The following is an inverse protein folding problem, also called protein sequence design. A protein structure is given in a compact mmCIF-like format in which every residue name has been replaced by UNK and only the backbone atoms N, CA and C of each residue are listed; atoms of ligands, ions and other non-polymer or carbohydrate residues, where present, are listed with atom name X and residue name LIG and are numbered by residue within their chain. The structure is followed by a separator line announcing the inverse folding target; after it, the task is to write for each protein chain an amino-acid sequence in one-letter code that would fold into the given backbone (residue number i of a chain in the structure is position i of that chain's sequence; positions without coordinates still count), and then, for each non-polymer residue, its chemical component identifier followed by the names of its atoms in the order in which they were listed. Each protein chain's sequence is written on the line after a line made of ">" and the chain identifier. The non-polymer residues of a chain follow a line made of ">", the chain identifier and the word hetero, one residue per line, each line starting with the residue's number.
data_IF_227745070797
#
_entry.id   IF_227745070797
#
_cell.length_a   1.000
_cell.length_b   1.000
_cell.length_c   1.000
_cell.angle_alpha   90.00
_cell.angle_beta   90.00
_cell.angle_gamma   90.00
#
_symmetry.space_group_name_H-M   'P 1'
#
loop_
_entity.id
_entity.type
_entity.pdbx_description
1 polymer ?
#
# COMPACT_ATOMS: atom_id res chain seq x y z
N UNK A 1 -19.01 -7.77 29.28
CA UNK A 1 -18.79 -6.97 28.86
C UNK A 1 -17.44 -5.55 29.12
N UNK A 2 -16.47 -6.24 29.18
CA UNK A 2 -15.15 -5.36 29.54
C UNK A 2 -15.46 -4.38 28.88
N UNK A 3 -14.94 -3.00 29.56
CA UNK A 3 -14.64 -1.38 29.65
C UNK A 3 -13.37 -1.77 28.51
N UNK A 4 -13.02 -2.15 27.48
CA UNK A 4 -11.95 -1.74 26.89
C UNK A 4 -11.00 -0.54 26.57
N UNK A 5 -9.95 -0.28 27.63
CA UNK A 5 -9.66 1.27 27.80
C UNK A 5 -9.24 1.37 25.99
N UNK A 6 -9.97 1.95 25.12
CA UNK A 6 -9.24 2.20 23.59
C UNK A 6 -8.61 2.60 23.79
N UNK A 7 -7.99 3.98 24.65
CA UNK A 7 -7.45 5.26 25.24
C UNK A 7 -5.64 4.70 24.96
N UNK A 8 -5.87 3.31 25.95
CA UNK A 8 -4.25 2.72 26.37
C UNK A 8 -3.98 2.21 25.38
N UNK A 9 -4.81 1.35 24.42
CA UNK A 9 -3.99 0.72 23.38
C UNK A 9 -3.78 1.35 22.30
N UNK A 10 -4.87 2.26 21.89
CA UNK A 10 -4.30 3.39 21.37
C UNK A 10 -2.79 3.80 21.30
N UNK A 11 -2.59 4.34 22.50
CA UNK A 11 -1.00 4.91 23.54
C UNK A 11 0.08 3.72 23.10
N UNK A 12 -0.27 2.40 23.39
CA UNK A 12 0.61 1.58 23.36
C UNK A 12 0.84 1.18 21.88
N UNK A 13 -0.02 1.32 21.01
CA UNK A 13 0.41 1.47 19.42
C UNK A 13 1.62 2.36 18.76
N UNK A 14 0.96 3.66 19.38
CA UNK A 14 1.73 4.33 18.72
C UNK A 14 2.76 4.70 19.63
N UNK A 15 3.01 4.39 20.29
CA UNK A 15 4.88 4.32 21.33
C UNK A 15 5.15 2.88 20.59
N UNK A 16 4.79 2.12 20.06
CA UNK A 16 5.20 0.96 19.68
C UNK A 16 5.80 1.34 18.00
N UNK A 17 4.84 2.05 17.73
CA UNK A 17 5.18 2.52 16.29
C UNK A 17 6.22 3.62 16.26
N UNK A 18 6.63 5.12 17.05
CA UNK A 18 7.89 5.56 17.63
C UNK A 18 8.70 4.81 17.64
N UNK A 19 9.03 4.08 18.43
CA UNK A 19 10.14 2.95 18.88
C UNK A 19 10.71 2.32 17.82
N UNK A 20 9.75 2.13 16.91
CA UNK A 20 10.14 0.57 16.04
C UNK A 20 10.79 1.84 14.53
N UNK A 21 10.10 2.97 14.53
CA UNK A 21 10.54 3.99 13.79
C UNK A 21 11.71 4.67 14.11
N UNK A 22 11.97 4.71 15.38
CA UNK A 22 13.68 4.88 15.64
C UNK A 22 14.41 4.19 15.55
N UNK A 23 14.34 2.81 15.66
CA UNK A 23 14.98 1.28 15.71
C UNK A 23 15.26 1.48 13.75
N UNK A 24 14.07 1.71 13.23
CA UNK A 24 14.31 1.90 11.31
C UNK A 24 15.27 2.91 11.19
N UNK A 25 15.03 3.81 11.73
CA UNK A 25 16.25 4.75 11.32
C UNK A 25 18.16 4.82 11.34
N UNK A 26 18.16 3.82 12.75
CA UNK A 26 19.56 3.36 12.84
C UNK A 26 20.18 1.97 12.27
N UNK A 27 19.00 1.19 11.44
CA UNK A 27 19.06 -0.18 10.72
C UNK A 27 19.92 0.58 9.53
N UNK A 28 20.42 -0.54 8.97
CA UNK A 28 20.44 -0.03 7.37
C UNK A 28 22.07 -0.40 7.12
N UNK A 29 22.72 0.01 5.66
CA UNK A 29 24.28 0.12 5.68
C UNK A 29 24.88 -0.14 5.59
N UNK A 30 25.00 1.52 6.64
CA UNK A 30 26.01 1.88 7.68
C UNK A 30 25.34 2.13 9.06
N UNK A 31 25.63 1.37 10.01
CA UNK A 31 25.39 1.59 11.33
C UNK A 31 25.69 3.17 11.56
N UNK A 32 24.39 3.32 12.27
CA UNK A 32 24.15 4.49 12.88
C UNK A 32 24.02 4.83 14.41
N UNK A 33 24.40 5.38 15.36
CA UNK A 33 24.20 4.64 16.83
C UNK A 33 23.05 5.47 16.98
N UNK A 34 21.93 4.93 17.72
CA UNK A 34 20.92 5.96 17.84
C UNK A 34 21.15 7.09 18.95
N UNK A 35 22.16 7.28 19.74
CA UNK A 35 22.78 8.48 20.36
C UNK A 35 22.80 9.72 19.06
N UNK A 36 23.64 9.69 18.47
CA UNK A 36 23.48 10.79 16.94
C UNK A 36 22.07 11.02 15.79
N UNK A 37 21.83 10.10 16.30
CA UNK A 37 19.83 10.13 15.69
C UNK A 37 19.22 11.18 16.12
N UNK A 38 19.38 11.47 17.37
CA UNK A 38 18.66 12.71 18.28
C UNK A 38 19.55 14.04 17.67
N UNK A 39 20.91 13.83 17.85
CA UNK A 39 21.63 15.16 17.18
C UNK A 39 20.88 15.64 16.03
N UNK A 40 21.29 14.54 14.74
CA UNK A 40 21.00 14.69 13.65
C UNK A 40 19.55 15.18 13.54
N UNK A 41 18.77 14.83 13.84
CA UNK A 41 17.47 15.62 13.66
C UNK A 41 17.31 16.79 13.94
N UNK A 42 17.98 17.22 15.13
CA UNK A 42 17.30 18.44 15.80
C UNK A 42 18.39 19.47 15.51
N UNK A 43 19.46 19.02 15.52
CA UNK A 43 21.18 19.96 15.53
C UNK A 43 21.46 20.27 14.33
N UNK A 44 21.21 18.62 13.35
CA UNK A 44 21.46 18.91 11.96
C UNK A 44 22.80 18.94 11.80
N UNK A 45 23.74 18.28 12.71
CA UNK A 45 24.88 17.73 12.99
C UNK A 45 25.27 16.29 13.24
N UNK A 46 26.46 16.04 12.69
CA UNK A 46 27.14 14.56 13.59
C UNK A 46 28.14 14.39 13.53
N UNK A 47 29.00 13.75 14.06
CA UNK A 47 30.22 13.29 14.01
C UNK A 47 30.69 12.84 12.44
N UNK A 48 30.19 13.09 11.82
CA UNK A 48 30.53 12.49 10.31
C UNK A 48 29.37 13.60 9.34
N UNK A 49 29.62 14.25 8.96
CA UNK A 49 29.11 15.05 7.62
C UNK A 49 27.63 14.02 6.92
N UNK A 50 28.63 12.86 6.62
CA UNK A 50 27.72 12.08 5.79
C UNK A 50 26.59 11.73 6.33
N UNK A 51 26.41 11.16 7.52
CA UNK A 51 25.37 10.44 8.39
C UNK A 51 24.46 11.25 8.53
N UNK A 52 24.60 12.81 8.66
CA UNK A 52 23.48 13.79 8.61
C UNK A 52 22.10 13.55 6.80
N UNK A 53 23.43 13.50 5.99
CA UNK A 53 23.17 12.93 4.40
C UNK A 53 22.04 11.75 4.47
N UNK A 54 22.56 10.75 5.04
CA UNK A 54 22.01 9.41 4.93
C UNK A 54 20.52 9.34 5.41
N UNK A 55 20.85 10.24 7.34
CA UNK A 55 19.52 10.28 7.30
C UNK A 55 18.07 10.81 7.11
N UNK A 56 18.73 11.84 6.14
CA UNK A 56 17.97 12.91 6.37
C UNK A 56 16.94 12.89 4.81
N UNK A 57 18.02 12.23 3.99
CA UNK A 57 17.81 12.41 2.64
C UNK A 57 17.67 10.87 2.21
N UNK A 58 17.86 9.91 2.49
CA UNK A 58 17.63 8.11 2.09
C UNK A 58 16.59 7.60 3.54
N UNK A 59 16.96 7.46 4.78
CA UNK A 59 16.28 7.42 6.30
C UNK A 59 15.08 7.61 6.60
N UNK A 60 15.15 8.74 6.70
CA UNK A 60 13.58 9.57 6.95
C UNK A 60 12.58 9.51 6.14
N UNK A 61 13.19 9.96 4.95
CA UNK A 61 11.97 9.65 3.82
C UNK A 61 11.07 8.05 3.42
N UNK A 62 12.14 7.36 3.98
CA UNK A 62 12.03 6.07 3.45
C UNK A 62 11.11 5.11 4.49
N UNK A 63 11.74 5.29 6.00
CA UNK A 63 10.71 5.42 6.95
C UNK A 63 9.70 6.37 7.25
N UNK A 64 8.95 7.08 6.88
CA UNK A 64 8.17 7.33 7.00
C UNK A 64 6.84 7.39 6.19
N UNK A 65 7.33 6.72 4.52
CA UNK A 65 6.57 6.09 3.45
C UNK A 65 6.32 4.66 4.01
N UNK A 66 7.19 4.16 4.64
CA UNK A 66 7.05 2.96 5.76
C UNK A 66 5.74 2.66 6.35
N UNK A 67 5.63 3.86 6.95
CA UNK A 67 4.18 4.53 8.13
C UNK A 67 3.25 4.82 6.93
N UNK A 68 3.44 5.39 6.20
CA UNK A 68 2.27 5.78 4.94
C UNK A 68 1.83 4.75 4.32
N UNK A 69 2.43 4.27 3.69
CA UNK A 69 1.58 2.70 3.07
C UNK A 69 1.50 1.48 3.80
N UNK A 70 2.12 1.39 4.81
CA UNK A 70 1.75 0.94 6.16
C UNK A 70 0.04 0.82 6.12
N UNK A 71 -0.79 2.65 6.60
CA UNK A 71 -1.72 2.75 7.24
C UNK A 71 -2.43 2.53 5.87
N UNK A 72 -2.41 3.53 4.66
CA UNK A 72 -3.19 3.00 3.94
C UNK A 72 -3.36 1.73 3.19
N UNK A 73 -2.25 1.37 2.88
CA UNK A 73 -2.67 -0.42 2.78
C UNK A 73 -3.59 -1.34 3.40
N UNK A 74 -3.64 -0.98 4.60
CA UNK A 74 -4.06 -1.74 6.00
C UNK A 74 -5.80 -1.53 5.84
N UNK A 75 -5.62 0.45 6.23
CA UNK A 75 -7.35 1.00 6.04
C UNK A 75 -8.14 0.31 4.65
N UNK A 76 -7.08 0.63 3.35
CA UNK A 76 -8.25 0.10 2.09
C UNK A 76 -8.40 -1.25 2.11
N UNK A 77 -7.34 -2.24 2.82
CA UNK A 77 -7.66 -3.85 2.91
C UNK A 77 -8.86 -4.25 4.15
N UNK A 78 -8.91 -3.22 4.92
CA UNK A 78 -9.98 -3.18 5.85
C UNK A 78 -11.48 -2.83 5.35
N UNK A 79 -11.56 -1.91 4.18
CA UNK A 79 -12.83 -1.25 3.19
C UNK A 79 -13.08 -2.83 2.42
N UNK A 80 -11.88 -3.06 1.82
CA UNK A 80 -12.18 -4.19 0.82
C UNK A 80 -12.90 -5.42 1.34
N UNK A 81 -12.41 -5.80 2.61
CA UNK A 81 -13.14 -6.81 3.52
C UNK A 81 -14.50 -6.62 3.94
N UNK A 82 -15.00 -5.33 4.29
CA UNK A 82 -16.18 -5.00 4.52
C UNK A 82 -17.17 -5.47 3.63
N UNK A 83 -16.59 -4.46 2.59
CA UNK A 83 -17.09 -4.27 1.10
C UNK A 83 -17.75 -5.88 0.41
N UNK A 84 -16.63 -6.62 0.50
CA UNK A 84 -16.83 -7.58 -0.07
C UNK A 84 -16.98 -9.42 0.99
N UNK A 85 -17.58 -8.68 2.08
CA UNK A 85 -17.68 -9.41 3.18
C UNK A 85 -16.73 -10.72 3.22
N UNK A 86 -15.37 -10.65 2.74
CA UNK A 86 -15.07 -11.86 2.26
C UNK A 86 -13.50 -11.12 3.09
N UNK A 87 -12.75 -12.38 3.98
CA UNK A 87 -11.89 -11.86 4.82
C UNK A 87 -10.77 -11.76 3.88
N UNK A 88 -10.58 -12.39 2.89
CA UNK A 88 -9.62 -12.40 1.80
C UNK A 88 -9.24 -11.64 1.18
N UNK A 89 -10.31 -10.24 0.77
CA UNK A 89 -10.44 -9.50 0.11
C UNK A 89 -9.16 -8.43 0.28
N UNK A 90 -8.28 -8.76 -0.25
CA UNK A 90 -7.46 -7.20 -0.66
C UNK A 90 -7.89 -5.62 -1.70
N UNK A 91 -6.71 -5.24 -1.48
CA UNK A 91 -6.97 -3.78 -2.09
C UNK A 91 -6.34 -4.21 -3.40
N UNK A 92 -5.67 -5.31 -3.78
CA UNK A 92 -5.44 -5.65 -5.55
C UNK A 92 -6.72 -6.10 -6.20
N UNK A 93 -8.00 -6.65 -5.56
CA UNK A 93 -8.90 -7.32 -5.92
C UNK A 93 -9.55 -6.74 -6.95
N UNK A 94 -9.80 -5.19 -7.01
CA UNK A 94 -10.15 -4.71 -7.78
C UNK A 94 -9.32 -4.18 -9.30
N UNK A 95 -8.20 -4.99 -9.33
CA UNK A 95 -7.70 -4.72 -10.47
C UNK A 95 -6.08 -3.58 -10.77
N UNK A 96 -6.53 -2.38 -9.52
CA UNK A 96 -5.74 -1.46 -9.82
C UNK A 96 -4.30 -1.44 -9.90
N UNK A 97 -4.11 -2.31 -8.50
CA UNK A 97 -2.47 -2.75 -9.55
C UNK A 97 -1.79 -3.28 -10.44
N UNK A 98 -3.03 -4.47 -10.93
CA UNK A 98 -2.86 -4.64 -12.40
C UNK A 98 -3.01 -3.72 -13.32
N UNK A 99 -3.67 -2.66 -13.29
CA UNK A 99 -3.94 -1.78 -14.17
C UNK A 99 -2.58 -1.00 -14.11
N UNK A 100 -1.85 -0.48 -12.66
CA UNK A 100 -0.61 0.10 -12.47
C UNK A 100 0.84 -0.51 -13.13
N UNK A 101 0.77 -1.49 -12.82
CA UNK A 101 1.67 -2.66 -13.37
C UNK A 101 1.73 -2.39 -15.24
N UNK A 102 0.54 -2.30 -15.61
CA UNK A 102 0.72 -2.08 -17.49
C UNK A 102 0.84 -0.51 -18.12
N UNK A 103 0.42 0.36 -16.66
CA UNK A 103 0.98 1.54 -17.29
C UNK A 103 2.05 1.67 -17.19
N UNK A 104 3.03 1.19 -16.31
CA UNK A 104 4.78 0.72 -15.81
C UNK A 104 5.27 -0.16 -17.22
N UNK A 105 4.41 -1.09 -17.66
CA UNK A 105 5.14 -1.86 -18.73
C UNK A 105 4.82 -1.13 -19.81
N UNK A 106 4.14 -0.48 -20.19
CA UNK A 106 3.92 0.19 -21.58
C UNK A 106 5.31 1.12 -21.04
N UNK A 107 5.22 1.88 -20.20
CA UNK A 107 6.17 3.16 -20.62
C UNK A 107 7.83 2.32 -20.18
N UNK A 108 7.93 1.32 -19.59
CA UNK A 108 9.20 0.40 -19.84
C UNK A 108 9.38 -0.21 -20.52
N UNK A 109 8.54 -1.20 -21.10
CA UNK A 109 8.85 -2.33 -22.21
C UNK A 109 8.06 -1.65 -23.72
N UNK A 110 7.32 -0.85 -24.17
CA UNK A 110 6.88 -0.58 -25.47
C UNK A 110 7.91 0.30 -25.68
N UNK A 111 8.07 1.55 -24.58
CA UNK A 111 8.79 2.60 -25.21
C UNK A 111 9.91 2.22 -25.68
N UNK A 112 10.79 1.56 -24.61
CA UNK A 112 11.95 1.37 -24.87
C UNK A 112 12.24 0.72 -26.42
N UNK A 113 11.13 -0.36 -26.73
CA UNK A 113 11.48 -1.10 -27.82
C UNK A 113 10.91 -0.17 -29.37
N UNK A 114 10.57 1.31 -28.77
CA UNK A 114 9.92 1.97 -29.75
C UNK A 114 11.39 3.08 -30.06
N UNK A 115 12.44 3.75 -29.27
CA UNK A 115 13.46 4.23 -28.96
C UNK A 115 14.32 4.05 -30.18
N UNK A 116 14.54 3.58 -31.41
CA UNK A 116 14.63 3.98 -32.81
C UNK A 116 13.98 5.43 -33.21
N UNK A 117 13.13 5.97 -32.93
CA UNK A 117 12.82 7.43 -32.83
C UNK A 117 13.29 8.45 -32.11
N UNK A 118 14.21 8.93 -32.85
CA UNK A 118 15.14 10.00 -31.46
C UNK A 118 14.05 10.95 -31.07
N UNK A 119 13.24 11.27 -31.70
CA UNK A 119 12.01 12.35 -31.07
C UNK A 119 11.39 12.04 -30.01
N UNK A 120 10.82 10.41 -29.48
CA UNK A 120 10.04 10.21 -28.84
C UNK A 120 11.08 10.68 -27.09
N UNK A 121 12.49 9.46 -27.27
CA UNK A 121 13.55 9.61 -26.72
C UNK A 121 13.44 10.98 -25.88
N UNK A 122 13.92 12.19 -26.69
CA UNK A 122 14.14 13.41 -25.96
C UNK A 122 13.09 13.98 -24.84
N UNK A 123 11.94 13.49 -25.25
CA UNK A 123 10.27 13.60 -24.79
C UNK A 123 10.49 13.43 -23.50
N UNK A 124 10.90 12.26 -23.67
CA UNK A 124 10.83 11.03 -22.38
C UNK A 124 12.46 11.21 -21.73
N UNK A 125 13.17 11.60 -22.23
CA UNK A 125 14.39 11.53 -21.52
C UNK A 125 14.40 13.26 -20.15
N UNK A 126 13.59 13.92 -20.37
CA UNK A 126 13.48 15.13 -19.38
C UNK A 126 12.99 15.46 -18.63
N UNK A 127 12.09 14.55 -18.41
CA UNK A 127 11.11 14.48 -17.13
C UNK A 127 11.03 13.08 -16.33
N UNK A 128 12.60 12.51 -15.78
CA UNK A 128 12.92 11.12 -15.41
C UNK A 128 11.83 10.82 -14.08
N UNK A 129 12.01 11.84 -13.34
CA UNK A 129 11.69 11.42 -12.02
C UNK A 129 10.21 11.05 -11.45
N UNK A 130 9.07 10.97 -12.37
CA UNK A 130 8.02 10.95 -12.17
C UNK A 130 7.37 10.90 -13.20
N UNK A 131 7.87 9.49 -14.48
CA UNK A 131 7.60 9.18 -15.58
C UNK A 131 7.01 8.41 -15.11
N UNK A 132 6.99 7.41 -14.05
CA UNK A 132 7.18 5.89 -13.69
C UNK A 132 5.32 5.91 -12.96
N UNK A 133 5.08 7.12 -12.01
CA UNK A 133 4.68 7.25 -10.82
C UNK A 133 3.16 7.76 -11.68
N UNK A 134 3.07 8.83 -12.56
CA UNK A 134 2.44 9.04 -13.66
C UNK A 134 2.17 7.97 -15.00
N UNK A 135 2.77 6.87 -15.00
CA UNK A 135 2.38 5.77 -16.53
C UNK A 135 1.90 4.87 -15.04
N UNK A 136 2.18 4.60 -13.95
CA UNK A 136 1.20 3.41 -13.35
C UNK A 136 -0.29 4.79 -12.57
N UNK A 137 -0.28 5.76 -12.46
CA UNK A 137 -1.51 6.35 -11.71
C UNK A 137 -2.42 6.08 -13.09
N UNK A 138 -2.05 6.14 -14.79
CA UNK A 138 -2.72 6.58 -15.57
C UNK A 138 -3.34 5.14 -16.10
N UNK A 139 -2.56 4.04 -15.94
CA UNK A 139 -2.97 2.58 -15.91
C UNK A 139 -3.60 2.11 -14.67
N UNK A 140 -3.43 2.48 -13.48
CA UNK A 140 -4.83 2.29 -12.42
C UNK A 140 -5.49 2.64 -12.85
N UNK A 141 -6.32 4.40 -13.18
CA UNK A 141 -7.15 4.92 -13.83
C UNK A 141 -7.82 4.02 -14.25
N UNK A 142 -7.46 3.97 -15.68
CA UNK A 142 -8.23 3.16 -17.03
C UNK A 142 -8.79 1.71 -16.24
N UNK A 143 -8.16 1.08 -15.73
CA UNK A 143 -8.49 -0.26 -15.18
C UNK A 143 -9.48 0.02 -13.61
N UNK A 144 -9.42 0.83 -12.92
CA UNK A 144 -10.58 1.54 -12.47
C UNK A 144 -11.59 2.11 -12.65
N UNK A 145 -11.43 3.11 -14.14
CA UNK A 145 -12.92 3.52 -15.01
C UNK A 145 -13.59 2.39 -15.55
N UNK A 146 -12.91 1.28 -15.62
CA UNK A 146 -13.23 -0.34 -15.83
C UNK A 146 -14.18 -0.55 -15.18
N UNK A 147 -13.96 -1.19 -14.20
CA UNK A 147 -14.22 -1.77 -12.97
C UNK A 147 -15.24 -0.65 -12.17
N UNK A 148 -15.79 0.71 -12.38
CA UNK A 148 -16.45 1.59 -11.90
C UNK A 148 -18.10 1.52 -12.59
N UNK A 149 -17.24 1.10 -14.17
CA UNK A 149 -18.30 0.87 -15.37
C UNK A 149 -18.94 -0.49 -14.96
N UNK A 150 -18.50 -1.29 -14.58
CA UNK A 150 -18.60 -2.90 -14.67
C UNK A 150 -19.99 -2.68 -12.81
N UNK A 151 -19.59 -1.89 -12.44
CA UNK A 151 -19.91 -2.01 -10.78
C UNK A 151 -21.28 -1.22 -10.41
N UNK A 152 -21.72 -0.66 -11.45
CA UNK A 152 -22.55 0.14 -11.48
C UNK A 152 -23.80 -0.61 -12.26
N UNK A 153 -23.03 -1.88 -13.18
CA UNK A 153 -24.05 -2.51 -13.89
C UNK A 153 -24.29 -3.88 -13.11
N UNK A 154 -23.02 -4.10 -12.37
CA UNK A 154 -23.20 -5.54 -11.75
C UNK A 154 -24.09 -4.97 -10.38
N UNK A 155 -24.58 -5.88 -9.72
CA UNK A 155 -25.24 -5.54 -8.47
C UNK A 155 -24.75 -6.25 -6.85
N UNK A 156 -24.11 -7.49 -7.40
CA UNK A 156 -23.36 -8.28 -6.47
C UNK A 156 -21.64 -8.24 -6.25
N UNK A 157 -21.81 -7.85 -5.42
CA UNK A 157 -19.78 -7.86 -4.74
C UNK A 157 -19.27 -9.06 -5.04
N UNK A 158 -20.06 -10.51 -5.33
CA UNK A 158 -18.61 -11.47 -5.65
C UNK A 158 -18.72 -11.34 -7.06
N UNK A 159 -19.45 -11.09 -8.20
CA UNK A 159 -19.78 -10.57 -9.61
C UNK A 159 -18.35 -9.74 -9.53
N UNK A 160 -18.60 -8.76 -8.52
CA UNK A 160 -17.36 -7.35 -9.02
C UNK A 160 -15.92 -8.15 -8.75
N UNK A 161 -15.71 -9.11 -7.50
CA UNK A 161 -14.59 -9.37 -7.39
C UNK A 161 -14.21 -10.39 -8.79
N UNK A 162 -14.81 -11.29 -9.49
CA UNK A 162 -14.57 -12.14 -10.60
C UNK A 162 -14.32 -11.00 -11.60
N UNK A 163 -15.03 -9.82 -11.65
CA UNK A 163 -14.38 -8.84 -12.99
C UNK A 163 -13.11 -8.25 -12.83
N UNK A 164 -12.85 -8.09 -11.31
CA UNK A 164 -11.60 -7.38 -10.95
C UNK A 164 -10.34 -8.60 -11.35
N UNK A 165 -10.84 -9.82 -11.07
CA UNK A 165 -9.73 -10.88 -11.26
C UNK A 165 -9.57 -10.74 -12.95
N UNK A 166 -10.66 -10.80 -13.95
CA UNK A 166 -10.59 -11.23 -15.12
C UNK A 166 -9.75 -9.71 -15.38
N UNK A 167 -10.09 -8.45 -15.02
CA UNK A 167 -9.14 -7.45 -15.72
C UNK A 167 -7.29 -7.18 -15.25
N UNK A 168 -7.32 -8.40 -14.15
CA UNK A 168 -5.90 -8.52 -13.95
C UNK A 168 -5.17 -9.84 -14.32
N UNK A 169 -6.07 -10.64 -14.76
CA UNK A 169 -5.46 -11.73 -15.65
C UNK A 169 -5.52 -10.70 -17.13
N UNK A 170 -6.13 -10.01 -17.53
CA UNK A 170 -6.34 -9.64 -19.11
C UNK A 170 -5.29 -8.49 -19.34
N UNK A 171 -5.24 -7.91 -18.04
CA UNK A 171 -3.67 -6.75 -17.88
C UNK A 171 -2.49 -7.26 -17.94
N UNK A 172 -2.35 -8.64 -17.22
CA UNK A 172 -0.98 -9.41 -16.83
C UNK A 172 -0.78 -10.09 -18.49
N UNK A 173 -1.51 -10.63 -19.21
CA UNK A 173 -1.59 -11.39 -20.60
C UNK A 173 -0.40 -10.07 -21.40
N UNK A 174 -1.03 -9.39 -21.24
CA UNK A 174 -0.70 -7.86 -22.14
C UNK A 174 0.34 -7.23 -21.55
N UNK A 175 0.42 -7.20 -20.21
CA UNK A 175 1.98 -7.35 -19.93
C UNK A 175 3.38 -8.30 -19.93
N UNK A 176 2.82 -9.60 -20.30
CA UNK A 176 3.71 -10.54 -20.91
C UNK A 176 3.42 -11.07 -22.03
N UNK A 177 2.69 -10.24 -23.18
CA UNK A 177 3.11 -10.04 -24.65
C UNK A 177 3.88 -8.92 -24.71
N UNK A 178 4.17 -7.81 -23.87
CA UNK A 178 5.07 -7.32 -23.92
C UNK A 178 6.41 -7.40 -23.47
N UNK A 179 6.47 -8.40 -22.32
CA UNK A 179 7.72 -9.19 -22.20
C UNK A 179 8.63 -9.98 -23.47
N UNK A 180 7.87 -10.46 -23.77
CA UNK A 180 8.19 -11.29 -24.99
C UNK A 180 8.81 -10.53 -26.24
N UNK A 181 8.41 -8.79 -26.32
CA UNK A 181 9.07 -8.61 -27.60
C UNK A 181 10.20 -7.59 -26.96
N UNK A 182 10.16 -7.31 -25.73
CA UNK A 182 11.30 -6.69 -25.57
C UNK A 182 12.52 -6.91 -24.41
N UNK A 183 13.69 -6.16 -24.55
CA UNK A 183 15.02 -6.27 -24.68
C UNK A 183 14.99 -6.62 -22.73
N UNK A 184 16.30 -7.83 -22.71
CA UNK A 184 16.76 -8.12 -21.55
C UNK A 184 17.31 -7.00 -20.18
N UNK A 185 17.57 -5.80 -20.27
CA UNK A 185 17.01 -4.86 -19.30
C UNK A 185 15.81 -3.98 -18.85
N UNK A 186 14.85 -3.51 -20.12
CA UNK A 186 13.83 -3.30 -19.86
C UNK A 186 13.07 -4.53 -18.83
N UNK A 187 13.11 -5.69 -19.48
CA UNK A 187 12.77 -6.47 -18.62
C UNK A 187 13.19 -6.61 -17.45
N UNK A 188 14.51 -6.47 -16.39
CA UNK A 188 14.83 -6.59 -15.76
C UNK A 188 14.57 -5.09 -14.65
N UNK A 189 14.45 -4.16 -15.24
CA UNK A 189 13.81 -2.61 -14.74
C UNK A 189 12.67 -2.50 -14.38
N UNK A 190 12.17 -3.25 -15.45
CA UNK A 190 10.72 -3.66 -14.68
C UNK A 190 9.95 -4.50 -13.99
N UNK A 191 11.01 -5.82 -13.59
CA UNK A 191 10.76 -6.47 -12.75
C UNK A 191 11.24 -6.23 -11.14
N UNK A 192 12.62 -4.76 -11.32
CA UNK A 192 12.62 -4.22 -9.73
C UNK A 192 11.77 -2.93 -9.33
N UNK A 193 10.99 -2.77 -10.56
CA UNK A 193 9.30 -2.10 -10.20
C UNK A 193 8.42 -3.16 -9.33
N UNK A 194 8.46 -4.04 -9.79
CA UNK A 194 7.47 -5.29 -9.66
C UNK A 194 7.52 -5.81 -8.01
N UNK A 195 9.14 -5.58 -7.59
CA UNK A 195 9.07 -6.08 -6.19
C UNK A 195 8.88 -5.50 -4.92
N UNK A 196 8.51 -3.73 -5.60
CA UNK A 196 8.42 -2.65 -5.13
C UNK A 196 9.64 -2.35 -4.14
N UNK A 197 9.78 -0.67 -4.03
CA UNK A 197 10.60 -0.34 -2.87
C UNK A 197 10.11 0.86 -2.16
N UNK A 198 10.50 1.20 -0.92
CA UNK A 198 10.29 2.35 -0.34
C UNK A 198 11.64 3.41 -0.64
N UNK A 199 12.30 2.94 -1.25
CA UNK A 199 13.85 3.76 -0.97
C UNK A 199 13.85 4.66 -2.33
N UNK A 200 12.55 4.32 -2.88
CA UNK A 200 12.79 5.61 -4.37
C UNK A 200 12.07 6.83 -4.10
N UNK A 201 11.63 6.78 -3.23
CA UNK A 201 10.31 8.26 -2.54
C UNK A 201 10.99 9.31 -1.62
N UNK A 202 11.43 10.14 -2.69
CA UNK A 202 12.36 11.78 -2.08
C UNK A 202 10.95 12.25 -1.29
N UNK A 203 11.76 13.44 -0.75
CA UNK A 203 10.90 14.25 -0.12
C UNK A 203 9.72 14.99 -1.03
N UNK A 204 9.64 15.77 -2.20
CA UNK A 204 8.98 15.75 -2.94
C UNK A 204 7.90 14.61 -3.21
N UNK A 205 7.87 13.53 -3.81
CA UNK A 205 7.57 12.66 -3.48
C UNK A 205 6.23 12.53 -2.64
N UNK A 206 7.04 12.33 -0.65
CA UNK A 206 6.57 12.05 0.04
C UNK A 206 5.68 12.66 0.67
N UNK A 207 5.83 13.84 0.30
CA UNK A 207 4.97 15.18 1.26
C UNK A 207 3.89 15.10 0.28
N UNK A 208 3.91 14.97 -1.35
CA UNK A 208 2.63 14.88 -2.08
C UNK A 208 2.03 13.17 -1.53
N UNK A 209 2.12 12.07 -1.55
CA UNK A 209 1.80 11.26 -0.71
C UNK A 209 1.46 10.73 0.58
N UNK A 210 1.92 11.94 1.24
CA UNK A 210 1.21 12.11 2.54
C UNK A 210 -0.21 12.97 2.78
N UNK A 211 -0.13 14.23 2.05
CA UNK A 211 -1.14 14.72 1.79
C UNK A 211 -2.49 14.03 1.53
N UNK A 212 -2.17 13.09 -0.02
CA UNK A 212 -3.48 12.72 -0.68
C UNK A 212 -3.80 11.56 0.11
N UNK A 213 -2.78 10.26 1.24
CA UNK A 213 -3.04 9.19 2.10
C UNK A 213 -3.84 10.23 3.32
N UNK A 214 -3.63 11.22 3.35
CA UNK A 214 -4.57 11.87 4.60
C UNK A 214 -5.84 11.83 3.89
N UNK A 215 -5.78 12.57 3.07
CA UNK A 215 -7.74 12.95 2.77
C UNK A 215 -7.83 11.53 2.70
N UNK A 216 -7.36 10.72 1.37
CA UNK A 216 -8.22 9.08 1.69
C UNK A 216 -8.20 8.39 2.94
N UNK A 217 -7.32 8.70 4.10
CA UNK A 217 -7.84 8.36 5.50
C UNK A 217 -8.92 9.03 5.88
N UNK A 218 -9.04 10.45 5.89
CA UNK A 218 -9.85 11.04 6.70
C UNK A 218 -11.02 10.77 5.52
N UNK A 219 -11.65 10.70 4.52
CA UNK A 219 -12.66 10.01 3.47
C UNK A 219 -12.84 8.95 4.28
N UNK A 220 -11.96 7.37 4.58
CA UNK A 220 -12.55 6.15 5.06
C UNK A 220 -12.71 6.24 6.33
N UNK A 221 -12.07 7.12 7.46
CA UNK A 221 -12.96 7.36 8.82
C UNK A 221 -14.50 7.77 8.10
N UNK A 222 -14.49 9.11 7.70
CA UNK A 222 -15.53 9.68 7.36
C UNK A 222 -16.95 8.44 6.87
N UNK A 223 -16.84 7.61 6.23
CA UNK A 223 -17.58 5.85 5.53
C UNK A 223 -17.69 5.12 6.96
N UNK A 224 -16.94 5.07 8.32
CA UNK A 224 -16.92 4.11 9.62
C UNK A 224 -18.79 3.82 9.88
N UNK A 225 -19.98 4.51 9.60
CA UNK A 225 -20.86 4.38 9.76
C UNK A 225 -21.66 3.11 8.44
N UNK A 226 -21.64 3.58 6.93
CA UNK A 226 -21.98 2.84 5.97
C UNK A 226 -21.48 1.28 6.15
N UNK A 227 -20.00 1.49 6.67
CA UNK A 227 -19.04 0.22 6.69
C UNK A 227 -19.43 -0.68 8.23
N UNK A 228 -20.02 -0.23 8.73
CA UNK A 228 -20.63 -1.14 10.36
C UNK A 228 -22.22 -1.57 9.67
N UNK A 229 -22.90 -0.53 8.83
CA UNK A 229 -23.98 -1.40 7.72
C UNK A 229 -23.67 -2.36 7.43
N UNK A 230 -22.87 -2.49 6.76
CA UNK A 230 -22.48 -3.39 5.59
C UNK A 230 -21.92 -4.91 6.37
N UNK A 231 -21.69 -4.79 7.28
CA UNK A 231 -21.62 -5.90 8.11
C UNK A 231 -22.46 -6.43 8.74
N UNK A 232 -23.85 -5.85 8.69
CA UNK A 232 -25.08 -6.34 9.19
C UNK A 232 -26.13 -7.27 7.86
N UNK A 233 -25.54 -6.83 7.01
CA UNK A 233 -26.52 -7.47 5.89
C UNK A 233 -26.46 -6.33 5.02
N UNK A 234 -26.43 -6.28 3.18
CA UNK A 234 -27.23 -5.62 2.01
C UNK A 234 -28.56 -5.11 2.35
N UNK A 235 -29.53 -6.13 2.63
CA UNK A 235 -31.00 -5.77 3.07
C UNK A 235 -30.73 -5.20 4.45
N UNK A 236 -30.47 -5.35 5.24
CA UNK A 236 -30.41 -4.42 6.37
C UNK A 236 -29.87 -3.25 6.70
N UNK A 237 -28.63 -2.97 6.08
CA UNK A 237 -27.86 -1.71 5.33
C UNK A 237 -29.12 -1.09 4.59
N UNK A 238 -29.99 -1.08 3.41
CA UNK A 238 -31.04 -0.93 2.64
C UNK A 238 -32.14 -0.23 3.40
N UNK A 239 -32.53 -0.73 4.47
CA UNK A 239 -33.39 -0.91 5.63
C UNK A 239 -33.47 0.68 6.27
N UNK A 240 -31.82 0.57 6.44
CA UNK A 240 -31.72 1.87 7.29
C UNK A 240 -31.36 3.01 6.42
N UNK A 241 -31.85 3.04 5.53
CA UNK A 241 -31.98 4.28 4.17
C UNK A 241 -30.39 4.23 3.73
N UNK A 242 -28.97 3.23 3.58
CA UNK A 242 -28.21 3.46 3.30
C UNK A 242 -28.33 3.36 1.62
N UNK A 243 -27.99 4.03 0.28
CA UNK A 243 -27.68 3.84 -0.79
C UNK A 243 -26.54 2.78 -0.74
N UNK A 244 -26.66 1.52 -1.24
CA UNK A 244 -25.71 0.61 -1.56
C UNK A 244 -24.52 0.90 -2.91
N UNK A 245 -25.17 1.45 -4.10
CA UNK A 245 -24.54 1.83 -5.21
C UNK A 245 -23.26 3.05 -4.24
N UNK A 246 -23.52 4.41 -3.85
CA UNK A 246 -22.87 5.23 -3.62
C UNK A 246 -22.07 4.97 -2.60
N UNK A 247 -21.87 4.17 -1.37
CA UNK A 247 -21.53 3.49 -0.69
C UNK A 247 -20.21 2.88 -1.22
N UNK A 248 -20.62 1.84 -2.12
CA UNK A 248 -19.48 0.96 -3.18
C UNK A 248 -18.75 1.74 -3.63
N UNK A 249 -19.77 2.95 -4.22
CA UNK A 249 -18.49 3.51 -5.16
C UNK A 249 -17.67 4.76 -4.49
N UNK A 250 -18.28 5.04 -3.36
CA UNK A 250 -17.09 5.35 -2.22
C UNK A 250 -16.19 4.25 -1.77
N UNK A 251 -16.18 3.56 -1.65
CA UNK A 251 -15.64 2.93 -1.15
C UNK A 251 -14.36 2.23 -1.95
N UNK A 252 -14.86 2.35 -3.45
CA UNK A 252 -13.96 1.64 -4.53
C UNK A 252 -12.94 3.40 -4.38
N UNK A 253 -13.31 4.30 -4.40
CA UNK A 253 -12.39 5.70 -4.29
C UNK A 253 -11.87 5.96 -3.76
N UNK A 254 -12.03 5.63 -2.06
CA UNK A 254 -11.27 5.65 -1.03
C UNK A 254 -10.09 4.87 -1.61
N UNK A 255 -10.19 3.20 -1.51
CA UNK A 255 -9.46 2.41 -1.80
C UNK A 255 -8.40 2.59 -3.13
N UNK A 256 -8.88 3.45 -4.41
CA UNK A 256 -7.93 3.52 -5.53
C UNK A 256 -6.85 5.05 -4.57
N UNK A 257 -7.13 5.53 -3.89
CA UNK A 257 -6.87 6.94 -3.45
C UNK A 257 -5.76 6.28 -2.67
N UNK A 258 -5.86 5.59 -2.17
CA UNK A 258 -4.97 5.01 -0.88
C UNK A 258 -4.05 4.08 -1.64
N UNK A 259 -4.89 2.68 -1.90
CA UNK A 259 -3.91 1.66 -2.66
C UNK A 259 -3.09 2.14 -4.01
N UNK A 260 -4.21 2.86 -4.52
CA UNK A 260 -3.75 3.37 -6.13
C UNK A 260 -2.62 4.30 -5.81
N UNK A 261 -3.04 5.31 -5.60
CA UNK A 261 -1.54 5.98 -4.97
C UNK A 261 -0.12 5.22 -4.34
N UNK A 262 -0.26 4.38 -3.34
CA UNK A 262 0.99 3.76 -2.98
C UNK A 262 1.55 2.77 -4.46
N UNK A 263 0.87 2.31 -4.88
CA UNK A 263 1.46 1.44 -6.02
C UNK A 263 2.03 2.19 -6.79
N UNK A 264 1.56 3.34 -7.52
CA UNK A 264 1.91 4.42 -8.13
C UNK A 264 3.28 5.07 -7.90
N UNK A 265 3.70 5.17 -6.15
CA UNK A 265 4.86 5.69 -5.82
C UNK A 265 6.07 4.72 -5.65
N UNK A 266 5.66 3.13 -4.70
CA UNK A 266 6.45 2.50 -4.03
C UNK A 266 6.30 1.26 -4.98
N UNK A 267 5.55 0.76 -6.12
CA UNK A 267 5.02 -0.37 -6.67
C UNK A 267 4.52 -1.19 -5.96
N UNK A 268 4.07 -2.19 -6.42
CA UNK A 268 3.29 -3.18 -5.59
C UNK A 268 3.26 -3.96 -4.27
N UNK A 269 2.62 -3.41 -3.39
CA UNK A 269 3.20 -3.79 -1.88
C UNK A 269 2.21 -5.20 -1.69
N UNK A 270 2.42 -6.44 -1.37
CA UNK A 270 1.26 -6.98 -1.24
C UNK A 270 1.39 -7.34 0.82
N UNK A 271 0.46 -7.82 0.71
CA UNK A 271 -0.18 -8.86 2.35
C UNK A 271 -0.35 -7.64 3.56
N UNK A 272 0.10 -7.02 3.23
CA UNK A 272 -0.11 -5.66 4.35
C UNK A 272 -1.68 -5.31 4.88
N UNK A 273 -2.27 -5.47 3.83
CA UNK A 273 -4.27 -5.27 3.36
C UNK A 273 -4.59 -5.97 3.67
N UNK A 274 -4.48 -7.44 3.99
CA UNK A 274 -4.38 -8.86 4.24
C UNK A 274 -4.30 -9.29 5.41
N UNK A 275 -3.73 -8.67 6.46
CA UNK A 275 -2.88 -9.18 7.68
C UNK A 275 -3.54 -8.30 8.40
N UNK A 276 -2.77 -7.37 7.94
CA UNK A 276 -3.26 -6.18 9.31
C UNK A 276 -4.59 -6.13 9.57
N UNK A 277 -5.95 -5.56 8.64
CA UNK A 277 -7.59 -6.01 9.47
C UNK A 277 -7.66 -7.24 10.58
N UNK A 278 -6.80 -8.40 9.87
CA UNK A 278 -7.43 -9.49 11.03
C UNK A 278 -6.60 -9.57 12.23
N UNK A 279 -5.18 -9.17 12.55
CA UNK A 279 -4.37 -9.31 13.52
C UNK A 279 -5.24 -8.27 14.31
N UNK A 280 -5.08 -6.90 13.75
CA UNK A 280 -5.67 -5.94 14.65
C UNK A 280 -7.41 -6.05 15.19
N UNK A 281 -8.26 -6.65 14.42
CA UNK A 281 -9.60 -7.44 15.12
C UNK A 281 -9.32 -8.04 16.16
N UNK A 282 -8.58 -9.18 15.93
CA UNK A 282 -7.96 -9.82 17.32
C UNK A 282 -7.15 -9.26 18.63
N UNK A 283 -6.69 -8.74 18.40
CA UNK A 283 -6.05 -7.62 19.55
C UNK A 283 -7.51 -6.82 19.89
N UNK A 284 -7.77 -5.92 19.30
CA UNK A 284 -8.69 -4.79 19.64
C UNK A 284 -10.11 -5.91 20.34
N UNK A 285 -10.84 -6.94 19.41
CA UNK A 285 -11.54 -7.51 19.72
C UNK A 285 -13.18 -6.65 19.32
N UNK A 286 -13.12 -5.54 18.55
CA UNK A 286 -14.27 -4.70 18.19
C UNK A 286 -14.37 -5.17 16.46
N UNK A 287 -15.85 -4.85 16.35
CA UNK A 287 -15.79 -4.41 14.73
C UNK A 287 -16.29 -3.59 14.33
N UNK A 288 -16.61 -2.53 15.24
CA UNK A 288 -16.81 -1.11 14.72
C UNK A 288 -15.84 -0.30 14.27
N UNK A 289 -16.16 0.20 12.96
CA UNK A 289 -15.46 1.06 12.08
C UNK A 289 -14.29 2.23 12.67
N UNK A 290 -15.22 2.71 12.93
CA UNK A 290 -15.22 4.28 14.60
C UNK A 290 -13.59 3.57 14.61
N UNK A 291 -13.53 2.68 15.52
CA UNK A 291 -11.97 2.23 16.26
C UNK A 291 -11.12 1.15 15.67
N UNK A 292 -11.84 0.72 14.79
CA UNK A 292 -11.45 -0.32 13.88
C UNK A 292 -9.99 0.39 12.59
N UNK A 293 -10.36 1.47 11.94
CA UNK A 293 -10.03 2.53 11.06
C UNK A 293 -8.28 2.50 11.69
N UNK A 294 -8.60 3.55 13.02
CA UNK A 294 -7.49 4.18 12.73
C UNK A 294 -6.54 3.25 13.54
N UNK A 295 -6.96 2.33 14.22
CA UNK A 295 -5.93 1.22 14.90
C UNK A 295 -5.61 0.22 14.05
N UNK A 296 -6.10 -0.11 13.19
CA UNK A 296 -5.56 -0.70 11.35
C UNK A 296 -4.78 0.19 10.45
N UNK A 297 -4.39 1.69 10.95
CA UNK A 297 -4.07 2.35 10.22
C UNK A 297 -2.57 2.18 11.07
N UNK A 298 -2.38 2.26 12.42
CA UNK A 298 -1.54 2.14 12.88
C UNK A 298 -0.77 0.74 12.81
N UNK A 299 -1.32 -0.28 12.88
CA UNK A 299 -0.92 -1.78 12.74
C UNK A 299 -0.45 -1.94 11.59
N UNK A 300 -1.04 -1.03 11.09
CA UNK A 300 0.01 -0.99 9.17
C UNK A 300 1.07 -0.64 8.89
N UNK A 301 1.21 0.47 9.76
CA UNK A 301 2.71 1.17 9.63
C UNK A 301 3.70 0.56 10.61
N UNK A 302 3.17 0.05 11.66
CA UNK A 302 3.91 -1.16 12.63
C UNK A 302 4.13 -2.32 11.56
N UNK A 303 3.68 -3.00 11.16
CA UNK A 303 3.75 -4.01 10.32
C UNK A 303 5.14 -3.43 9.26
N UNK A 304 4.40 -2.75 8.90
CA UNK A 304 5.32 -2.36 7.25
C UNK A 304 6.72 -2.00 7.87
N UNK A 305 6.80 -1.05 8.99
CA UNK A 305 8.54 -0.80 9.58
C UNK A 305 9.29 -2.13 9.75
N UNK A 306 8.55 -2.97 10.87
CA UNK A 306 8.93 -4.66 11.17
C UNK A 306 9.30 -5.58 9.73
N UNK A 307 8.82 -4.89 8.22
CA UNK A 307 9.18 -5.60 7.05
C UNK A 307 10.32 -5.08 6.76
N UNK A 308 10.52 -3.39 6.50
CA UNK A 308 11.31 -2.68 6.13
C UNK A 308 12.43 -3.08 7.14
N UNK A 309 12.05 -3.52 8.21
CA UNK A 309 13.59 -3.63 8.83
C UNK A 309 14.30 -4.37 8.74
N UNK A 310 13.60 -5.68 8.38
CA UNK A 310 14.21 -6.94 8.13
C UNK A 310 14.66 -6.93 6.59
N UNK A 311 14.02 -5.95 6.22
CA UNK A 311 14.65 -5.64 4.53
C UNK A 311 15.88 -5.18 4.39
N UNK A 312 16.31 -4.90 5.74
CA UNK A 312 18.24 -4.09 5.92
C UNK A 312 18.30 -5.02 6.68
N UNK A 313 18.99 -5.94 6.40
CA UNK A 313 19.97 -6.93 6.57
C UNK A 313 21.30 -6.26 7.08
N UNK A 314 21.70 -6.23 8.45
CA UNK A 314 22.73 -5.33 9.21
C UNK A 314 23.96 -6.24 8.57
N UNK A 315 24.79 -4.71 8.02
CA UNK A 315 26.32 -4.90 7.27
C UNK A 315 25.56 -5.43 6.15
N UNK A 316 24.55 -5.80 5.75
CA UNK A 316 24.69 -6.09 3.64
C UNK A 316 24.49 -4.59 3.12
N UNK A 317 25.07 -4.41 2.00
CA UNK A 317 24.93 -3.77 0.85
C UNK A 317 23.42 -3.80 -0.11
N UNK A 318 22.82 -5.28 0.10
CA UNK A 318 22.06 -5.38 -1.04
C UNK A 318 20.66 -5.35 0.01
N UNK A 319 19.56 -4.80 0.09
CA UNK A 319 18.69 -4.54 0.50
C UNK A 319 17.14 -5.92 -0.43
N UNK A 320 16.51 -6.30 0.59
CA UNK A 320 15.63 -6.76 -0.18
C UNK A 320 14.58 -6.60 -0.50
N UNK A 321 13.99 -7.23 -1.72
CA UNK A 321 12.84 -6.50 -2.17
C UNK A 321 11.70 -6.26 -0.76
N UNK A 322 11.12 -5.66 -0.75
CA UNK A 322 9.55 -4.98 -0.41
C UNK A 322 8.77 -6.28 0.22
N UNK A 323 8.15 -6.40 -1.08
CA UNK A 323 7.48 -7.36 -1.45
C UNK A 323 7.87 -8.59 -0.81
N UNK A 324 8.61 -8.91 -1.18
CA UNK A 324 9.29 -10.40 -0.77
C UNK A 324 8.87 -10.62 0.65
N UNK A 325 9.65 -9.52 1.25
CA UNK A 325 9.74 -9.81 3.23
C UNK A 325 8.03 -9.75 3.04
N UNK A 326 7.21 -8.91 2.96
CA UNK A 326 5.99 -8.58 3.36
C UNK A 326 4.99 -9.78 3.15
N UNK A 327 5.06 -10.30 1.83
CA UNK A 327 4.76 -12.06 1.18
C UNK A 327 4.94 -12.67 2.92
N UNK A 328 6.49 -13.17 3.10
CA UNK A 328 6.94 -13.88 4.00
C UNK A 328 6.55 -13.90 5.27
N UNK A 329 6.05 -12.79 5.55
CA UNK A 329 5.30 -12.97 7.12
C UNK A 329 4.08 -12.61 6.89
N UNK A 330 3.75 -11.94 6.00
CA UNK A 330 2.16 -11.55 6.05
C UNK A 330 1.33 -12.77 5.54
N UNK A 331 1.99 -13.68 4.80
CA UNK A 331 0.98 -15.17 4.14
C UNK A 331 1.33 -16.11 5.37
N UNK A 332 2.23 -16.07 6.82
CA UNK A 332 2.19 -17.14 7.61
C UNK A 332 1.15 -16.98 8.64
N UNK A 333 1.00 -15.20 8.98
CA UNK A 333 0.09 -14.76 9.44
C UNK A 333 -1.59 -14.95 9.28
N UNK A 334 -1.51 -14.69 7.72
CA UNK A 334 -2.96 -14.95 7.24
C UNK A 334 -3.48 -16.28 7.50
N UNK A 335 -2.26 -17.57 7.23
CA UNK A 335 -2.77 -18.98 7.10
C UNK A 335 -3.08 -19.08 8.77
N UNK A 336 -2.23 -18.60 9.89
CA UNK A 336 -2.44 -18.93 11.39
C UNK A 336 -3.72 -18.11 11.70
N UNK A 337 -4.14 -17.26 11.37
CA UNK A 337 -6.08 -16.31 11.46
C UNK A 337 -6.56 -17.52 11.30
N UNK A 338 -6.43 -18.16 9.78
CA UNK A 338 -7.53 -19.15 9.23
C UNK A 338 -7.94 -20.23 9.90
N UNK A 339 -6.79 -20.35 10.85
CA UNK A 339 -6.81 -21.37 11.05
C UNK A 339 -7.41 -21.81 12.78
N UNK A 340 -7.02 -20.58 12.81
CA UNK A 340 -7.70 -20.48 14.83
C UNK A 340 -9.02 -19.97 14.48
N UNK A 341 -9.58 -19.66 13.17
CA UNK A 341 -11.18 -19.36 13.23
C UNK A 341 -11.96 -20.11 13.13
N UNK A 342 -11.09 -21.60 13.16
CA UNK A 342 -11.84 -23.10 12.73
C UNK A 342 -11.72 -23.44 14.37
N UNK A 343 -11.19 -23.58 14.68
CA UNK A 343 -10.64 -23.99 16.52
C UNK A 343 -11.74 -23.43 17.50
N UNK A 344 -12.51 -22.74 17.08
CA UNK A 344 -13.30 -21.58 18.08
C UNK A 344 -15.00 -21.81 17.23
#
# INVERSE_FOLDING_TARGET
>A
MNRQNYPFIFISLFIVLIFLFVINLSLGSVSIPMSEIWTIIFQKTASKPSWVTIIWQFRLPKALTAVVVGMALSVSGLQMQTLFRNPLAGPFVLGISSGASLGVAILMLFVSGLSANHFLSSLLSQNSLWQTSIASTLGAALVLSLVIVASIRISNNMALLIVGLMFGSATGAIVSILQYFSEAEAIKSYLLWTFGSLSQVTWDKLSFLIGLNFIGLLIAWAMHKPLDALLLGERYAQSMGLSLQKTRLGIIFTTSILAGSITAFCGPIGFIGLAVPHLTKILIKTARHQVLIPAVALGGGILLLICDSVSQLPMSSKVLPINAVTALIGAPVVIWVILKKRSL
#
